data_IF_791614553266
#
_entry.id   IF_791614553266
#
_cell.length_a   1.000
_cell.length_b   1.000
_cell.length_c   1.000
_cell.angle_alpha   90.00
_cell.angle_beta   90.00
_cell.angle_gamma   90.00
#
_symmetry.space_group_name_H-M   'P 1'
#
loop_
_entity.id
_entity.type
_entity.pdbx_description
1 polymer ?
#
# COMPACT_ATOMS: atom_id res chain seq x y z
N UNK A 1 -8.75 -18.99 -21.08
CA UNK A 1 -8.72 -17.53 -20.65
C UNK A 1 -7.39 -17.02 -21.61
N UNK A 2 -7.89 -15.87 -21.96
CA UNK A 2 -7.24 -14.89 -22.66
C UNK A 2 -6.08 -13.92 -22.05
N UNK A 3 -4.94 -14.81 -21.29
CA UNK A 3 -4.24 -13.74 -21.07
C UNK A 3 -3.82 -12.86 -21.82
N UNK A 4 -4.41 -11.35 -21.66
CA UNK A 4 -4.09 -10.24 -22.18
C UNK A 4 -2.32 -9.72 -21.59
N UNK A 5 -1.36 -10.06 -22.27
CA UNK A 5 -0.02 -9.59 -21.50
C UNK A 5 -0.01 -8.41 -21.40
N UNK A 6 -0.23 -8.16 -19.89
CA UNK A 6 0.27 -6.59 -19.32
C UNK A 6 1.74 -6.64 -19.27
N UNK A 7 1.92 -5.79 -19.65
CA UNK A 7 3.45 -4.73 -19.14
C UNK A 7 3.52 -4.78 -17.58
N UNK A 8 4.52 -4.83 -17.52
CA UNK A 8 4.89 -4.41 -16.21
C UNK A 8 4.66 -3.20 -15.82
N UNK A 9 4.62 -2.27 -15.82
CA UNK A 9 3.78 -1.43 -16.18
C UNK A 9 2.47 -1.39 -15.61
N UNK A 10 1.56 -1.56 -16.49
CA UNK A 10 -0.44 -1.68 -16.65
C UNK A 10 -0.45 -2.92 -14.99
N UNK A 11 0.41 -3.79 -14.61
CA UNK A 11 0.26 -4.29 -13.68
C UNK A 11 0.86 -4.06 -12.58
N UNK A 12 1.76 -2.98 -12.23
CA UNK A 12 2.03 -2.02 -11.47
C UNK A 12 0.74 -1.16 -10.90
N UNK A 13 0.33 -0.30 -12.22
CA UNK A 13 -0.81 0.46 -12.10
C UNK A 13 -2.37 0.00 -11.36
N UNK A 14 -2.11 -1.39 -11.95
CA UNK A 14 -3.59 -2.01 -11.40
C UNK A 14 -3.38 -2.53 -9.91
N UNK A 15 -2.05 -2.81 -9.78
CA UNK A 15 -2.07 -3.14 -8.08
C UNK A 15 -2.04 -2.03 -7.04
N UNK A 16 -1.84 -1.38 -7.71
CA UNK A 16 -1.75 0.49 -6.70
C UNK A 16 -3.30 0.84 -6.78
N UNK A 17 -4.24 0.71 -7.75
CA UNK A 17 -5.59 1.28 -8.12
C UNK A 17 -6.27 0.24 -6.99
N UNK A 18 -6.17 -1.08 -7.17
CA UNK A 18 -7.04 -2.25 -6.35
C UNK A 18 -7.00 -1.71 -5.17
N UNK A 19 -6.26 -1.94 -4.51
CA UNK A 19 -5.91 -1.76 -3.01
C UNK A 19 -7.23 -0.56 -2.27
N UNK A 20 -6.95 0.91 -2.92
CA UNK A 20 -7.77 1.78 -2.28
C UNK A 20 -9.19 1.60 -2.63
N UNK A 21 -9.26 0.93 -3.64
CA UNK A 21 -10.88 1.11 -3.79
C UNK A 21 -11.78 -0.02 -3.17
N UNK A 22 -10.73 -1.25 -2.58
CA UNK A 22 -11.19 -2.13 -1.87
C UNK A 22 -11.20 -1.91 -0.14
N UNK A 23 -10.28 -1.40 -0.13
CA UNK A 23 -9.70 -0.75 1.73
C UNK A 23 -10.10 0.19 1.81
N UNK A 24 -10.08 1.53 1.08
CA UNK A 24 -10.03 2.69 1.66
C UNK A 24 -8.83 3.33 1.67
N UNK A 25 -8.34 4.68 1.66
CA UNK A 25 -6.72 5.09 2.01
C UNK A 25 -5.56 4.38 3.21
N UNK A 26 -6.85 4.11 4.24
CA UNK A 26 -5.96 3.81 5.60
C UNK A 26 -5.76 2.05 5.64
N UNK A 27 -6.52 1.47 4.77
CA UNK A 27 -6.39 -0.03 4.51
C UNK A 27 -5.56 -0.42 3.62
N UNK A 28 -5.47 0.55 2.52
CA UNK A 28 -4.43 0.51 1.30
C UNK A 28 -2.80 0.41 2.32
N UNK A 29 -2.66 1.12 3.10
CA UNK A 29 -1.42 1.72 3.82
C UNK A 29 -0.89 0.23 4.77
N UNK A 30 -1.85 -0.07 5.22
CA UNK A 30 -1.64 -1.03 6.16
C UNK A 30 -1.10 -2.69 5.88
N UNK A 31 -1.95 -2.73 4.47
CA UNK A 31 -1.73 -3.80 3.45
C UNK A 31 -0.38 -3.38 2.72
N UNK A 32 0.30 -2.56 1.62
CA UNK A 32 1.46 -1.86 2.16
C UNK A 32 2.67 -2.29 3.23
N UNK A 33 2.55 -1.54 4.00
CA UNK A 33 3.15 -2.04 5.23
C UNK A 33 3.78 -3.69 5.75
N UNK A 34 2.71 -4.48 5.20
CA UNK A 34 2.86 -5.63 5.53
C UNK A 34 4.26 -6.60 4.61
N UNK A 35 4.23 -6.10 3.77
CA UNK A 35 4.95 -6.63 2.53
C UNK A 35 6.59 -5.57 2.40
N UNK A 36 6.64 -4.33 3.02
CA UNK A 36 7.28 -3.93 3.41
C UNK A 36 7.94 -4.26 4.90
N UNK A 37 9.12 -3.72 4.80
CA UNK A 37 10.56 -3.88 6.17
C UNK A 37 10.05 -2.93 6.23
N UNK A 38 9.21 -2.53 6.90
CA UNK A 38 9.05 -1.50 7.96
C UNK A 38 10.04 -1.43 8.93
N UNK A 39 10.48 -0.04 9.12
CA UNK A 39 11.62 0.14 10.39
C UNK A 39 11.35 1.62 11.15
N UNK A 40 11.35 1.81 11.97
CA UNK A 40 10.60 2.86 12.85
C UNK A 40 9.78 2.38 14.31
N UNK A 41 9.12 3.05 14.81
CA UNK A 41 8.33 2.87 15.75
C UNK A 41 7.02 3.97 15.86
N UNK A 42 6.29 4.11 14.82
CA UNK A 42 5.14 5.36 14.82
C UNK A 42 4.36 5.73 15.68
N UNK A 43 3.99 4.78 16.57
CA UNK A 43 3.32 4.58 17.90
C UNK A 43 4.67 5.93 18.84
N UNK A 44 5.58 5.33 18.75
CA UNK A 44 6.23 6.32 19.94
C UNK A 44 6.80 7.78 19.15
N UNK A 45 6.86 8.04 17.66
CA UNK A 45 7.31 8.91 16.65
C UNK A 45 5.98 9.80 16.66
N UNK A 46 4.81 9.22 16.68
CA UNK A 46 3.47 10.07 16.90
C UNK A 46 3.54 11.21 18.02
N UNK A 47 4.10 10.26 18.81
CA UNK A 47 3.70 11.19 20.25
C UNK A 47 4.94 12.20 20.39
N UNK A 48 5.48 12.40 19.26
CA UNK A 48 6.41 13.63 19.66
C UNK A 48 6.07 14.48 18.65
N UNK A 49 5.30 14.32 17.35
CA UNK A 49 5.10 15.29 16.81
C UNK A 49 3.73 16.02 16.88
N UNK A 50 2.24 15.63 17.93
CA UNK A 50 1.28 15.70 18.39
C UNK A 50 1.41 15.95 19.91
N UNK A 51 3.04 16.37 20.39
CA UNK A 51 2.96 17.97 21.34
C UNK A 51 2.53 19.08 21.08
#
# INVERSE_FOLDING_TARGET
>A
MNTTIMTTKEIREQGLQAPPQKLGTAGMIKFFQQFEIGSGDYTKERKKILK
#
